data_IF_342198916561
#
_entry.id   IF_342198916561
#
_cell.length_a   1.000
_cell.length_b   1.000
_cell.length_c   1.000
_cell.angle_alpha   90.00
_cell.angle_beta   90.00
_cell.angle_gamma   90.00
#
_symmetry.space_group_name_H-M   'P 1'
#
loop_
_entity.id
_entity.type
_entity.pdbx_description
1 polymer ?
#
# COMPACT_ATOMS: atom_id res chain seq x y z
N UNK A 1 11.94 -13.12 4.41
CA UNK A 1 13.45 -12.68 4.89
C UNK A 1 14.58 -12.49 3.98
N UNK A 2 15.23 -12.00 4.01
CA UNK A 2 16.94 -12.24 3.21
C UNK A 2 17.84 -12.72 4.42
N UNK A 3 18.32 -13.99 4.31
CA UNK A 3 19.46 -14.42 5.01
C UNK A 3 20.52 -13.21 5.31
N UNK A 4 20.96 -12.81 6.56
CA UNK A 4 22.24 -11.78 6.54
C UNK A 4 23.48 -12.47 5.91
N UNK A 5 23.66 -13.21 5.93
CA UNK A 5 24.86 -14.24 5.63
C UNK A 5 25.24 -14.04 4.14
N UNK A 6 24.13 -14.63 3.31
CA UNK A 6 24.18 -15.24 2.08
C UNK A 6 23.37 -14.31 1.30
N UNK A 7 22.21 -13.31 1.48
CA UNK A 7 21.03 -12.67 1.20
C UNK A 7 20.22 -13.84 0.32
N UNK A 8 20.16 -14.94 0.20
CA UNK A 8 19.35 -15.53 -0.09
C UNK A 8 17.95 -15.35 0.42
N UNK A 9 16.84 -15.97 -0.04
CA UNK A 9 15.90 -16.11 0.74
C UNK A 9 15.45 -16.78 2.13
N UNK A 10 15.05 -16.83 3.01
CA UNK A 10 14.85 -17.88 4.00
C UNK A 10 13.34 -17.90 4.83
N UNK A 11 12.87 -19.22 4.98
CA UNK A 11 11.93 -19.76 5.30
C UNK A 11 11.66 -19.13 6.66
N UNK A 12 10.52 -18.74 7.31
CA UNK A 12 9.76 -18.73 8.39
C UNK A 12 9.47 -20.21 8.64
N UNK A 13 10.12 -20.67 10.16
CA UNK A 13 9.93 -22.13 10.56
C UNK A 13 8.64 -22.01 11.51
N UNK A 14 8.51 -21.11 12.66
CA UNK A 14 7.77 -20.95 13.58
C UNK A 14 7.74 -19.28 14.01
N UNK A 15 6.39 -18.95 14.37
CA UNK A 15 6.24 -17.35 14.96
C UNK A 15 5.52 -17.37 16.52
N UNK A 16 6.09 -16.78 17.48
CA UNK A 16 4.99 -16.51 18.84
C UNK A 16 4.99 -14.87 19.16
N UNK A 17 4.03 -14.90 19.54
CA UNK A 17 3.64 -13.37 20.06
C UNK A 17 4.68 -13.05 21.06
N UNK A 18 5.22 -12.02 21.50
CA UNK A 18 5.34 -11.41 22.59
C UNK A 18 4.63 -10.54 23.16
N UNK A 19 4.01 -9.69 22.00
CA UNK A 19 3.30 -8.57 22.74
C UNK A 19 1.96 -8.37 21.92
N UNK A 20 0.79 -7.44 22.03
CA UNK A 20 -0.07 -7.25 20.83
C UNK A 20 0.89 -6.40 19.65
N UNK A 21 2.19 -6.03 19.22
CA UNK A 21 2.47 -5.14 19.04
C UNK A 21 3.82 -5.98 18.10
N UNK A 22 4.21 -7.09 18.81
CA UNK A 22 5.32 -7.85 18.86
C UNK A 22 5.60 -9.32 18.24
N UNK A 23 6.13 -9.60 17.10
CA UNK A 23 6.35 -11.13 17.00
C UNK A 23 7.74 -11.77 16.96
N UNK A 24 7.68 -12.36 17.66
CA UNK A 24 9.54 -13.28 17.49
C UNK A 24 9.39 -14.55 16.29
N UNK A 25 10.11 -14.41 15.45
CA UNK A 25 9.82 -15.18 14.38
C UNK A 25 11.06 -15.78 13.99
N UNK A 26 11.32 -17.22 13.62
CA UNK A 26 12.57 -18.57 13.40
C UNK A 26 12.74 -18.38 12.16
N UNK A 27 13.60 -18.26 11.52
CA UNK A 27 13.94 -18.50 10.32
C UNK A 27 15.05 -19.39 9.39
N UNK A 28 15.02 -20.46 8.84
CA UNK A 28 16.16 -20.98 8.24
C UNK A 28 16.13 -20.56 6.65
N UNK A 29 17.38 -20.12 6.45
CA UNK A 29 18.05 -19.99 4.99
C UNK A 29 17.90 -21.49 4.16
N UNK A 30 16.98 -20.81 2.91
CA UNK A 30 16.91 -21.61 1.38
C UNK A 30 18.01 -22.24 1.19
N UNK A 31 19.69 -22.06 1.14
CA UNK A 31 20.70 -22.11 0.48
C UNK A 31 21.31 -23.38 1.91
N UNK A 32 21.04 -24.15 0.58
CA UNK A 32 21.84 -25.40 1.77
C UNK A 32 22.78 -25.39 2.28
N UNK A 33 23.82 -25.07 1.51
CA UNK A 33 24.99 -24.52 1.99
C UNK A 33 25.87 -23.62 3.31
N UNK A 34 24.24 -22.50 2.94
CA UNK A 34 24.50 -21.51 3.92
C UNK A 34 23.76 -22.34 5.27
N UNK A 35 22.48 -22.80 4.97
CA UNK A 35 22.02 -23.32 6.26
C UNK A 35 21.73 -22.55 7.84
N UNK A 36 21.94 -21.15 7.90
CA UNK A 36 21.89 -20.33 8.85
C UNK A 36 20.30 -20.62 9.13
N UNK A 37 20.27 -20.66 10.79
CA UNK A 37 18.96 -20.56 11.76
C UNK A 37 18.91 -19.19 12.11
N UNK A 38 18.34 -18.90 11.94
CA UNK A 38 18.15 -17.65 13.03
C UNK A 38 16.62 -16.62 13.42
N UNK A 39 16.41 -15.96 14.43
CA UNK A 39 15.38 -14.95 15.10
C UNK A 39 15.46 -13.63 14.40
N UNK A 40 14.40 -13.15 14.40
CA UNK A 40 14.03 -11.75 14.13
C UNK A 40 12.83 -11.51 15.02
N UNK A 41 13.03 -10.28 15.43
CA UNK A 41 11.63 -9.58 16.15
C UNK A 41 11.00 -8.93 15.10
N UNK A 42 9.63 -8.86 15.24
CA UNK A 42 9.19 -8.07 14.03
C UNK A 42 8.24 -7.36 14.72
N UNK A 43 8.21 -5.75 14.51
CA UNK A 43 7.12 -4.77 15.17
C UNK A 43 6.17 -4.14 14.49
N UNK A 44 4.50 -4.15 14.84
CA UNK A 44 4.08 -2.71 14.46
C UNK A 44 4.30 -1.40 15.08
N UNK A 45 4.89 -0.51 14.03
CA UNK A 45 5.43 0.89 15.00
C UNK A 45 4.66 2.05 14.48
N UNK A 46 3.62 2.13 13.44
CA UNK A 46 3.15 2.96 13.47
C UNK A 46 2.09 2.97 12.43
N UNK A 47 0.87 3.36 12.20
CA UNK A 47 -0.51 3.51 11.65
C UNK A 47 -0.50 3.99 10.48
N UNK A 48 -0.04 3.39 8.92
CA UNK A 48 -0.34 4.10 7.83
C UNK A 48 -1.74 4.43 7.04
N UNK A 49 -2.88 3.49 7.50
CA UNK A 49 -4.13 3.99 7.50
C UNK A 49 -4.89 3.45 8.60
N UNK A 50 -6.07 4.37 9.05
CA UNK A 50 -6.63 4.00 10.40
C UNK A 50 -7.33 2.59 10.30
N UNK A 51 -8.02 1.56 11.55
CA UNK A 51 -8.83 0.82 11.47
C UNK A 51 -9.82 1.12 11.12
N UNK A 52 -10.50 0.36 10.52
CA UNK A 52 -12.11 0.46 10.99
C UNK A 52 -12.75 0.00 12.00
N UNK A 53 -12.08 -0.93 12.66
CA UNK A 53 -12.65 -1.59 14.33
C UNK A 53 -11.03 -1.27 15.32
N UNK A 54 -10.68 -0.57 15.50
CA UNK A 54 -9.49 0.30 16.80
C UNK A 54 -9.83 -0.55 17.79
N UNK A 55 -8.59 -1.43 18.04
CA UNK A 55 -8.74 -2.04 19.70
C UNK A 55 -7.87 -0.95 20.59
N UNK A 56 -8.81 -0.18 21.34
CA UNK A 56 -8.19 0.42 22.37
C UNK A 56 -7.56 0.54 23.02
N UNK A 57 -6.78 -0.34 23.14
CA UNK A 57 -5.76 -0.98 24.03
C UNK A 57 -3.99 -0.63 23.25
N UNK A 58 -4.77 -0.35 21.96
CA UNK A 58 -3.27 -0.16 20.54
C UNK A 58 -3.09 1.24 20.55
N UNK A 59 -2.18 1.93 20.75
CA UNK A 59 -1.86 3.20 20.71
C UNK A 59 -0.08 2.94 19.52
N UNK A 60 -0.66 3.25 17.94
CA UNK A 60 0.30 3.43 17.57
C UNK A 60 0.09 4.78 16.58
N UNK A 61 1.55 6.03 16.80
CA UNK A 61 1.53 6.92 16.56
C UNK A 61 0.95 6.71 14.76
N UNK A 62 0.69 7.71 14.04
CA UNK A 62 0.33 7.85 12.47
C UNK A 62 1.70 8.01 11.68
N UNK A 63 2.28 7.32 10.48
CA UNK A 63 3.11 7.64 9.59
C UNK A 63 3.20 9.33 9.32
N UNK A 64 4.22 9.80 9.52
CA UNK A 64 4.03 11.17 9.14
C UNK A 64 3.38 11.48 7.31
N UNK A 65 2.47 12.41 7.34
CA UNK A 65 2.05 12.54 5.91
C UNK A 65 3.36 12.61 5.42
N UNK A 66 3.77 12.15 4.25
CA UNK A 66 4.98 12.89 3.12
C UNK A 66 5.25 13.94 3.17
N UNK A 67 6.45 14.66 3.72
CA UNK A 67 6.34 16.30 3.79
C UNK A 67 5.69 16.62 1.89
N UNK A 68 4.85 17.74 2.20
CA UNK A 68 4.43 17.91 1.48
C UNK A 68 5.88 18.85 0.49
N UNK A 69 6.01 18.40 -0.79
CA UNK A 69 7.52 19.04 -1.68
C UNK A 69 6.92 20.31 -1.33
N UNK A 70 7.91 21.26 -1.13
CA UNK A 70 8.13 22.45 -0.79
C UNK A 70 7.37 23.21 -2.13
N UNK A 71 6.05 23.95 -1.52
CA UNK A 71 5.36 25.35 -2.30
C UNK A 71 4.94 24.83 -3.43
N UNK A 72 3.58 24.09 -3.60
CA UNK A 72 2.63 24.17 -5.27
C UNK A 72 1.80 23.77 -4.88
N UNK A 73 0.84 24.75 -4.06
CA UNK A 73 -0.65 24.29 -4.21
C UNK A 73 -1.33 23.15 -4.14
N UNK A 74 -1.56 22.69 -2.66
CA UNK A 74 -2.53 21.86 -2.30
C UNK A 74 -4.21 22.32 -3.16
N UNK A 75 -4.34 22.81 -4.16
CA UNK A 75 -5.49 22.78 -5.04
C UNK A 75 -6.21 21.21 -4.61
N UNK A 76 -7.03 21.65 -4.16
CA UNK A 76 -8.39 20.70 -4.49
C UNK A 76 -8.61 19.82 -5.80
N UNK A 77 -8.16 18.67 -5.85
CA UNK A 77 -7.62 17.52 -7.59
C UNK A 77 -8.81 18.02 -8.11
N UNK A 78 -10.17 18.56 -8.00
CA UNK A 78 -10.95 18.91 -8.85
C UNK A 78 -11.29 20.83 -9.26
N UNK A 79 -10.39 21.72 -8.57
CA UNK A 79 -9.58 23.32 -9.15
C UNK A 79 -9.22 22.95 -9.91
N UNK A 80 -8.58 21.95 -11.03
CA UNK A 80 -8.19 21.90 -12.11
C UNK A 80 -9.33 21.88 -13.44
N UNK A 81 -9.94 23.29 -13.32
CA UNK A 81 -10.18 23.30 -14.80
C UNK A 81 -9.78 22.53 -16.25
N UNK A 82 -9.67 21.52 -15.91
CA UNK A 82 -8.52 20.75 -16.99
C UNK A 82 -9.90 20.27 -17.82
N UNK A 83 -9.82 19.88 -19.20
CA UNK A 83 -11.27 19.51 -19.98
C UNK A 83 -11.43 18.72 -20.13
N UNK A 84 -12.75 17.28 -19.44
CA UNK A 84 -12.83 16.40 -19.23
C UNK A 84 -12.44 15.33 -20.88
N UNK A 85 -11.59 14.31 -20.36
CA UNK A 85 -11.26 13.78 -21.87
C UNK A 85 -12.49 13.24 -22.77
N UNK A 86 -13.48 13.65 -22.52
CA UNK A 86 -14.35 12.87 -22.74
C UNK A 86 -15.03 14.17 -24.25
N UNK A 87 -14.87 15.13 -23.74
CA UNK A 87 -14.91 16.18 -24.67
C UNK A 87 -14.56 16.47 -25.87
N UNK A 88 -13.06 15.72 -25.63
CA UNK A 88 -12.34 16.20 -27.24
C UNK A 88 -12.22 15.66 -28.53
N UNK A 89 -13.39 14.28 -28.49
CA UNK A 89 -13.92 13.69 -30.03
C UNK A 89 -15.43 13.93 -29.77
N UNK A 90 -16.51 14.11 -29.61
CA UNK A 90 -17.74 13.94 -29.76
C UNK A 90 -17.83 14.45 -31.45
N UNK A 91 -18.21 13.12 -32.00
CA UNK A 91 -18.78 13.18 -33.33
C UNK A 91 -20.17 14.07 -33.22
N UNK A 92 -20.51 14.64 -34.35
CA UNK A 92 -21.83 15.73 -34.63
C UNK A 92 -22.22 14.28 -34.60
N UNK A 93 -23.74 14.81 -34.11
CA UNK A 93 -24.65 14.07 -33.22
C UNK A 93 -25.37 14.26 -35.06
N UNK A 94 -25.64 13.20 -35.48
CA UNK A 94 -26.20 13.00 -36.66
C UNK A 94 -27.73 13.14 -36.83
N UNK A 95 -28.18 14.01 -37.30
CA UNK A 95 -29.57 14.24 -37.22
C UNK A 95 -30.36 13.27 -38.74
N UNK A 96 -30.30 12.23 -37.65
CA UNK A 96 -31.26 11.35 -38.65
C UNK A 96 -32.64 11.98 -38.39
N UNK A 97 -33.09 12.55 -39.88
CA UNK A 97 -34.33 12.60 -39.38
C UNK A 97 -35.53 11.45 -40.45
N UNK A 98 -35.58 10.54 -39.84
CA UNK A 98 -36.50 9.20 -40.73
C UNK A 98 -37.83 9.97 -40.56
N UNK A 99 -37.88 9.96 -41.80
CA UNK A 99 -39.45 10.39 -42.46
C UNK A 99 -39.81 9.14 -42.23
N UNK A 100 -41.53 9.39 -41.28
CA UNK A 100 -42.25 8.30 -41.17
C UNK A 100 -43.39 8.50 -42.53
N UNK A 101 -43.32 7.75 -43.39
CA UNK A 101 -44.46 7.40 -44.74
C UNK A 101 -44.90 6.38 -43.75
N UNK A 102 -46.16 6.67 -43.92
CA UNK A 102 -47.59 5.13 -43.30
C UNK A 102 -48.15 4.66 -44.25
#
# INVERSE_FOLDING_TARGET
>A
MACPHCNTPATQRTARSLSSLVREVTYRCDNDACGHGFVVQIEAIRTTIPSAAPNPDIHLPFAAPARKMASGSLRPANDDHRTPANDDDAPPRSTATTPMTG
#
